data_IF_489855274593
#
_entry.id   IF_489855274593
#
_cell.length_a   1.000
_cell.length_b   1.000
_cell.length_c   1.000
_cell.angle_alpha   90.00
_cell.angle_beta   90.00
_cell.angle_gamma   90.00
#
_symmetry.space_group_name_H-M   'P 1'
#
loop_
_entity.id
_entity.type
_entity.pdbx_description
1 polymer ?
#
# COMPACT_ATOMS: atom_id res chain seq x y z
N UNK A 1 -4.13 16.14 0.71
CA UNK A 1 -4.85 14.48 1.21
C UNK A 1 -4.30 14.05 2.16
N UNK A 2 -5.24 13.51 2.80
CA UNK A 2 -4.87 13.22 4.14
C UNK A 2 -4.12 12.01 4.64
N UNK A 3 -3.84 11.59 5.82
CA UNK A 3 -2.03 11.00 6.09
C UNK A 3 -2.56 9.63 4.92
N UNK A 4 -3.41 8.93 5.65
CA UNK A 4 -3.95 7.70 4.66
C UNK A 4 -3.75 7.25 3.24
N UNK A 5 -4.26 8.96 2.79
CA UNK A 5 -4.23 9.02 1.39
C UNK A 5 -2.94 8.87 0.74
N UNK A 6 -1.95 9.73 1.27
CA UNK A 6 -0.56 10.18 0.83
C UNK A 6 0.29 8.56 1.05
N UNK A 7 -0.12 7.84 1.78
CA UNK A 7 0.97 6.45 2.16
C UNK A 7 0.12 5.49 1.34
N UNK A 8 -1.31 5.34 0.81
CA UNK A 8 -1.74 4.58 -0.08
C UNK A 8 -0.99 4.63 -1.31
N UNK A 9 -0.99 6.01 -1.70
CA UNK A 9 -0.38 6.65 -3.13
C UNK A 9 0.97 6.04 -3.16
N UNK A 10 1.65 6.43 -2.41
CA UNK A 10 2.90 5.94 -2.10
C UNK A 10 3.41 4.40 -2.15
N UNK A 11 2.30 3.24 -1.78
CA UNK A 11 1.94 2.02 -2.02
C UNK A 11 2.15 2.01 -3.46
N UNK A 12 0.88 2.40 -3.86
CA UNK A 12 0.51 2.25 -5.25
C UNK A 12 1.44 2.71 -6.44
N UNK A 13 2.35 3.68 -6.21
CA UNK A 13 3.12 4.06 -7.23
C UNK A 13 4.68 3.19 -6.99
N UNK A 14 4.80 2.58 -5.67
CA UNK A 14 5.63 1.73 -5.56
C UNK A 14 5.48 0.50 -5.91
N UNK A 15 4.17 -0.38 -5.70
CA UNK A 15 4.01 -1.27 -6.29
C UNK A 15 3.56 -2.87 -4.92
N UNK A 16 5.18 -2.28 -4.30
CA UNK A 16 5.34 -3.37 -3.61
C UNK A 16 6.85 -2.88 -2.84
N UNK A 17 6.40 -2.50 -1.72
CA UNK A 17 7.56 -1.54 -1.02
C UNK A 17 8.05 -2.22 0.29
N UNK A 18 9.02 -1.76 0.64
CA UNK A 18 9.07 -1.73 2.18
C UNK A 18 8.88 -0.29 3.12
N UNK A 19 9.09 -1.00 4.59
CA UNK A 19 9.05 0.56 4.84
C UNK A 19 9.66 1.92 4.63
N UNK A 20 11.09 1.50 4.61
CA UNK A 20 11.92 2.71 3.76
C UNK A 20 11.59 3.01 2.60
N UNK A 21 11.33 1.97 1.62
CA UNK A 21 11.26 2.71 0.68
C UNK A 21 10.07 3.77 0.37
N UNK A 22 8.82 3.48 0.96
CA UNK A 22 7.66 4.34 1.13
C UNK A 22 7.90 5.58 2.25
N UNK A 23 8.76 5.85 3.19
CA UNK A 23 9.15 6.51 4.24
C UNK A 23 10.16 7.42 2.80
N UNK A 24 10.82 7.07 1.77
CA UNK A 24 11.54 7.90 1.11
C UNK A 24 10.73 8.16 0.08
N UNK A 25 10.11 7.71 -0.33
CA UNK A 25 8.82 8.29 -1.50
C UNK A 25 8.02 9.66 -0.55
N UNK A 26 7.64 9.65 -0.10
CA UNK A 26 6.65 10.64 1.04
C UNK A 26 7.96 11.57 1.44
N UNK A 27 8.87 11.70 1.63
CA UNK A 27 9.95 12.42 2.19
C UNK A 27 10.19 13.24 0.49
N UNK A 28 10.22 12.68 -0.61
CA UNK A 28 10.37 12.92 -1.44
C UNK A 28 9.56 14.10 -1.96
N UNK A 29 8.03 13.62 -1.94
CA UNK A 29 7.03 14.63 -2.23
C UNK A 29 6.91 15.26 -1.29
N UNK A 30 7.64 15.97 -0.02
CA UNK A 30 7.33 16.70 0.83
C UNK A 30 6.25 16.69 1.64
N UNK A 31 5.91 15.16 1.92
CA UNK A 31 5.28 15.22 2.78
C UNK A 31 5.98 14.12 4.10
N UNK A 32 6.32 14.55 4.93
CA UNK A 32 7.15 13.89 6.06
C UNK A 32 6.56 12.84 7.33
N UNK A 33 6.22 11.68 7.46
CA UNK A 33 6.06 11.09 8.53
C UNK A 33 7.07 10.71 9.58
N UNK A 34 6.85 10.92 10.39
CA UNK A 34 7.32 10.30 11.88
C UNK A 34 7.54 9.18 11.51
N UNK A 35 8.36 7.82 12.00
CA UNK A 35 8.58 6.39 11.81
C UNK A 35 7.22 5.90 12.49
N UNK A 36 6.38 6.51 14.04
CA UNK A 36 5.42 5.66 14.44
C UNK A 36 4.18 6.28 13.38
N UNK A 37 4.36 7.52 12.91
CA UNK A 37 3.02 7.51 12.46
C UNK A 37 2.84 6.98 10.69
N UNK A 38 3.71 6.24 10.54
CA UNK A 38 3.85 5.94 9.40
C UNK A 38 3.56 4.33 9.51
N UNK A 39 4.29 3.94 10.39
CA UNK A 39 3.75 2.63 11.17
C UNK A 39 2.33 2.44 11.24
N UNK A 40 2.09 3.53 12.30
CA UNK A 40 0.31 3.41 13.00
C UNK A 40 -0.69 3.46 12.02
N UNK A 41 -0.26 3.94 10.96
CA UNK A 41 -1.34 4.17 8.97
C UNK A 41 -1.21 3.09 8.68
N UNK A 42 0.04 2.40 8.36
CA UNK A 42 0.43 1.46 7.51
C UNK A 42 -0.10 0.20 8.44
N UNK A 43 -0.27 0.17 9.33
CA UNK A 43 -0.83 -1.08 10.55
C UNK A 43 -2.38 -0.85 10.23
N UNK A 44 -3.03 0.93 10.36
CA UNK A 44 -4.31 0.66 10.11
C UNK A 44 -4.70 0.27 8.70
N UNK A 45 -4.06 0.78 7.44
CA UNK A 45 -4.76 0.66 6.54
C UNK A 45 -4.73 -1.72 6.13
N UNK A 46 -3.77 -1.93 6.42
CA UNK A 46 -3.73 -3.19 6.32
C UNK A 46 -4.58 -4.04 7.81
N UNK A 47 -4.99 -3.81 8.57
CA UNK A 47 -6.22 -4.01 9.67
C UNK A 47 -7.69 -3.49 8.68
N UNK A 48 -7.74 -2.57 7.97
CA UNK A 48 -8.61 -1.62 6.52
C UNK A 48 -8.97 -3.03 5.84
N UNK A 49 -8.16 -3.81 5.74
CA UNK A 49 -7.69 -4.77 4.66
C UNK A 49 -7.53 -4.01 2.77
N UNK A 50 -7.27 -2.65 3.26
CA UNK A 50 -6.85 -1.99 2.11
C UNK A 50 -5.04 -1.81 1.56
N UNK A 51 -4.15 -2.47 2.15
CA UNK A 51 -3.13 -2.99 2.06
C UNK A 51 -2.80 -4.71 2.35
N UNK A 52 -2.20 -5.32 2.07
CA UNK A 52 -0.95 -6.29 2.41
C UNK A 52 -0.09 -6.37 3.16
N UNK A 53 0.17 -6.69 4.09
CA UNK A 53 1.86 -6.70 4.50
C UNK A 53 1.96 -8.08 4.38
N UNK A 54 3.49 -8.44 3.88
CA UNK A 54 4.10 -9.73 4.12
C UNK A 54 5.05 -9.76 4.47
N UNK A 55 6.26 -9.78 5.31
CA UNK A 55 7.80 -10.21 5.62
C UNK A 55 7.86 -8.83 5.45
N UNK A 56 7.09 -7.57 6.22
CA UNK A 56 7.95 -6.51 6.23
C UNK A 56 7.65 -5.60 4.80
N UNK A 57 7.11 -5.90 3.92
CA UNK A 57 6.66 -5.52 2.59
C UNK A 57 5.08 -5.21 2.55
N UNK A 58 4.87 -3.99 1.90
CA UNK A 58 3.53 -3.56 1.94
C UNK A 58 3.36 -3.70 0.26
N UNK A 59 1.86 -4.03 -0.31
CA UNK A 59 1.51 -3.72 -1.33
C UNK A 59 0.00 -3.50 -1.33
N UNK A 60 -0.76 -2.92 -2.42
CA UNK A 60 -1.88 -3.07 -2.57
C UNK A 60 -2.54 -3.81 -2.41
N UNK A 61 -3.70 -4.48 -1.62
CA UNK A 61 -4.76 -5.34 -1.07
C UNK A 61 -5.71 -5.34 -3.09
N UNK A 62 -5.17 -6.75 -3.33
CA UNK A 62 -5.90 -6.82 -4.75
C UNK A 62 -7.40 -6.87 -4.63
N UNK A 63 -7.91 -6.13 -5.39
CA UNK A 63 -9.56 -6.14 -5.39
C UNK A 63 -9.85 -7.78 -5.42
N UNK A 64 -10.77 -8.11 -5.25
CA UNK A 64 -11.19 -9.46 -5.15
C UNK A 64 -11.65 -10.17 -6.50
N UNK A 65 -12.11 -8.90 -7.06
CA UNK A 65 -12.62 -8.77 -8.69
C UNK A 65 -11.52 -9.52 -9.90
N UNK A 66 -10.18 -9.15 -9.43
CA UNK A 66 -9.67 -9.54 -10.99
C UNK A 66 -9.17 -11.34 -10.86
N UNK A 67 -9.11 -11.73 -10.22
CA UNK A 67 -9.19 -13.48 -10.10
C UNK A 67 -10.41 -14.20 -10.81
N UNK A 68 -11.64 -13.14 -10.86
CA UNK A 68 -12.83 -13.82 -11.22
C UNK A 68 -12.84 -13.05 -12.61
N UNK A 69 -12.28 -12.10 -13.15
CA UNK A 69 -12.03 -11.95 -14.86
C UNK A 69 -10.95 -12.61 -14.91
N UNK A 70 -10.26 -12.67 -14.68
CA UNK A 70 -9.05 -13.81 -15.17
C UNK A 70 -9.22 -14.77 -15.50
N UNK A 71 -10.71 -15.21 -14.41
CA UNK A 71 -10.71 -16.99 -14.62
C UNK A 71 -11.90 -16.99 -15.89
N UNK A 72 -12.82 -15.81 -16.71
CA UNK A 72 -13.91 -15.51 -17.22
C UNK A 72 -12.83 -15.75 -18.43
N UNK A 73 -11.75 -15.12 -18.58
CA UNK A 73 -11.04 -14.64 -19.61
C UNK A 73 -10.05 -15.68 -20.23
N UNK A 74 -9.82 -17.11 -19.29
CA UNK A 74 -8.94 -17.61 -19.92
C UNK A 74 -9.53 -19.09 -19.27
N UNK A 75 -10.45 -19.21 -19.07
CA UNK A 75 -11.18 -20.74 -19.13
C UNK A 75 -12.47 -20.50 -19.32
N UNK A 76 -11.80 -20.55 -20.85
CA UNK A 76 -12.44 -21.74 -21.69
C UNK A 76 -10.93 -22.34 -22.44
#
# INVERSE_FOLDING_TARGET
MDRKGWVMRAVEALRLATFKEIQRYLDEEGEPFSKKELLDTLKALVAEGLLEEKEGVYRPARKKGSAEAFRRLFGD
#
